data_IF_043853781387
#
_entry.id   IF_043853781387
#
_cell.length_a   1.000
_cell.length_b   1.000
_cell.length_c   1.000
_cell.angle_alpha   90.00
_cell.angle_beta   90.00
_cell.angle_gamma   90.00
#
_symmetry.space_group_name_H-M   'P 1'
#
loop_
_entity.id
_entity.type
_entity.pdbx_description
1 polymer ?
#
# COMPACT_ATOMS: atom_id res chain seq x y z
N UNK A 1 15.44 -10.34 12.81
CA UNK A 1 16.20 -9.52 12.54
C UNK A 1 16.87 -8.24 12.73
N UNK A 2 17.33 -8.42 14.08
CA UNK A 2 17.55 -7.29 14.82
C UNK A 2 19.13 -7.14 14.72
N UNK A 3 19.74 -6.08 14.21
CA UNK A 3 21.46 -6.12 13.68
C UNK A 3 21.96 -6.97 12.71
N UNK A 4 20.92 -7.33 11.99
CA UNK A 4 20.79 -7.72 10.39
C UNK A 4 21.68 -6.54 9.35
N UNK A 5 22.98 -6.42 8.99
CA UNK A 5 22.25 -5.00 8.11
C UNK A 5 21.60 -5.54 6.68
N UNK A 6 21.04 -4.26 6.05
CA UNK A 6 20.06 -4.28 5.31
C UNK A 6 20.28 -3.03 4.32
N UNK A 7 20.06 -3.28 2.98
CA UNK A 7 20.25 -2.68 1.51
C UNK A 7 19.44 -1.81 1.69
N UNK A 8 19.67 -0.45 1.77
CA UNK A 8 18.47 0.84 2.11
C UNK A 8 18.82 1.41 0.28
N UNK A 9 17.39 1.35 -0.23
CA UNK A 9 18.13 1.77 -1.72
C UNK A 9 17.10 2.99 -2.01
N UNK A 10 17.83 4.59 -1.62
CA UNK A 10 17.06 5.69 -2.15
C UNK A 10 17.15 6.05 -3.55
N UNK A 11 16.33 6.28 -4.09
CA UNK A 11 16.09 6.76 -5.90
C UNK A 11 15.83 8.49 -5.37
N UNK A 12 16.76 9.05 -6.23
CA UNK A 12 17.20 10.84 -6.22
C UNK A 12 18.17 10.98 -7.39
N UNK A 13 17.41 12.33 -7.29
CA UNK A 13 18.15 13.45 -8.42
C UNK A 13 18.70 14.57 -7.18
N UNK A 14 18.48 14.53 -6.10
CA UNK A 14 19.46 15.40 -5.09
C UNK A 14 20.80 14.96 -4.82
N UNK A 15 21.42 15.90 -4.59
CA UNK A 15 23.27 15.54 -4.20
C UNK A 15 23.13 15.70 -3.52
N UNK A 16 22.57 15.41 -2.04
CA UNK A 16 22.96 14.39 -1.03
C UNK A 16 21.79 14.19 -0.49
N UNK A 17 22.01 12.64 0.28
CA UNK A 17 21.17 12.09 1.26
C UNK A 17 21.28 11.64 2.83
N UNK A 18 20.78 12.03 3.09
CA UNK A 18 21.14 11.74 5.21
C UNK A 18 20.54 10.59 5.16
N UNK A 19 20.45 9.41 6.01
CA UNK A 19 19.78 8.50 6.70
C UNK A 19 19.59 8.61 8.42
N UNK A 20 18.36 8.71 8.51
CA UNK A 20 18.20 8.89 10.24
C UNK A 20 17.39 7.94 10.05
N UNK A 21 18.00 7.02 11.21
CA UNK A 21 16.95 5.86 12.15
C UNK A 21 16.69 6.16 13.36
N UNK A 22 15.83 6.06 14.19
CA UNK A 22 15.09 6.12 15.42
C UNK A 22 16.16 7.93 16.33
N UNK A 23 15.94 9.11 15.17
CA UNK A 23 16.41 10.33 15.40
C UNK A 23 18.01 10.11 15.18
N UNK A 24 18.92 8.93 15.25
CA UNK A 24 20.24 8.85 14.92
C UNK A 24 20.56 9.15 14.01
N UNK A 25 21.24 9.90 13.02
CA UNK A 25 21.48 9.87 11.77
C UNK A 25 22.67 8.41 11.68
N UNK A 26 22.28 7.52 10.60
CA UNK A 26 22.80 5.92 10.40
C UNK A 26 23.77 6.39 9.54
N UNK A 27 23.80 7.53 8.26
CA UNK A 27 24.50 7.21 6.95
C UNK A 27 24.22 8.24 6.04
N UNK A 28 25.72 9.12 5.51
CA UNK A 28 25.01 10.30 4.31
C UNK A 28 25.90 9.80 3.43
N UNK A 29 25.50 10.31 2.20
CA UNK A 29 26.47 9.84 0.85
C UNK A 29 26.00 10.64 0.04
N UNK A 30 26.96 11.91 -0.14
CA UNK A 30 26.89 12.91 -1.82
C UNK A 30 27.08 11.50 -2.62
N UNK A 31 25.61 12.58 -3.90
CA UNK A 31 25.31 12.16 -5.36
C UNK A 31 25.55 13.40 -6.37
N UNK A 32 26.11 12.67 -7.38
CA UNK A 32 26.81 13.35 -8.21
C UNK A 32 26.29 12.76 -9.66
N UNK A 33 26.27 13.51 -10.81
CA UNK A 33 25.96 12.80 -12.12
C UNK A 33 26.75 11.71 -12.31
N UNK A 34 28.05 11.63 -11.82
CA UNK A 34 28.17 10.05 -12.23
C UNK A 34 27.95 9.50 -11.20
N UNK A 35 26.91 9.35 -10.18
CA UNK A 35 25.96 8.13 -9.09
C UNK A 35 24.98 7.80 -9.98
N UNK A 36 24.43 6.93 -10.01
CA UNK A 36 23.52 5.93 -10.94
C UNK A 36 22.36 6.87 -9.92
N UNK A 37 21.33 7.09 -10.66
CA UNK A 37 19.85 7.43 -9.98
C UNK A 37 19.17 7.00 -8.52
N UNK A 38 20.07 6.18 -8.19
CA UNK A 38 19.82 4.74 -6.86
C UNK A 38 20.97 5.22 -5.79
N UNK A 39 20.81 5.81 -4.65
CA UNK A 39 22.44 5.59 -3.48
C UNK A 39 21.85 4.26 -2.39
N UNK A 40 22.81 3.56 -2.70
CA UNK A 40 22.38 2.06 -1.80
C UNK A 40 23.27 2.62 -0.69
N UNK A 41 22.92 2.40 0.60
CA UNK A 41 23.45 2.03 2.15
C UNK A 41 23.10 0.85 2.82
N UNK A 42 24.65 0.23 3.57
CA UNK A 42 24.03 -0.53 4.18
C UNK A 42 23.63 -0.21 5.80
N UNK A 43 22.86 -0.39 6.35
CA UNK A 43 22.07 0.20 7.58
C UNK A 43 21.92 -1.36 8.34
N UNK A 44 22.47 -1.09 9.57
CA UNK A 44 21.81 -2.40 10.76
C UNK A 44 20.09 -2.20 11.35
N UNK A 45 19.43 -3.23 10.90
CA UNK A 45 18.30 -3.47 10.84
C UNK A 45 17.87 -2.66 12.48
N UNK A 46 17.21 -1.86 12.80
CA UNK A 46 15.92 -1.74 13.94
C UNK A 46 15.14 -0.92 13.87
N UNK A 47 14.24 -1.72 14.43
CA UNK A 47 12.57 -1.47 14.53
C UNK A 47 12.37 -0.21 14.98
N UNK A 48 11.28 0.90 14.38
CA UNK A 48 11.10 1.91 14.30
C UNK A 48 11.05 2.74 13.01
N UNK A 49 11.47 4.24 13.00
CA UNK A 49 11.03 5.13 11.54
C UNK A 49 12.65 4.72 11.01
N UNK A 50 12.97 4.81 9.66
CA UNK A 50 14.08 5.67 9.15
C UNK A 50 13.26 6.38 8.03
N UNK A 51 14.10 7.54 8.32
CA UNK A 51 13.22 8.67 7.28
C UNK A 51 15.30 8.79 6.56
N UNK A 52 14.67 9.56 4.98
CA UNK A 52 15.24 10.28 4.05
C UNK A 52 15.62 11.43 4.11
N UNK A 53 16.43 12.56 4.27
CA UNK A 53 16.12 13.45 3.64
C UNK A 53 17.32 14.25 2.62
N UNK A 54 17.01 14.59 1.56
CA UNK A 54 17.41 14.95 0.33
C UNK A 54 17.82 16.65 0.19
N UNK A 55 19.09 16.92 0.24
CA UNK A 55 19.46 18.03 -0.27
C UNK A 55 19.63 18.13 -1.37
N UNK A 56 19.41 19.50 -2.06
CA UNK A 56 20.61 20.16 -2.66
C UNK A 56 22.19 20.18 -2.85
N UNK A 57 22.55 21.34 -4.02
CA UNK A 57 24.13 21.32 -4.07
C UNK A 57 24.21 22.51 -3.35
N UNK A 58 23.60 23.26 -2.86
CA UNK A 58 23.67 24.54 -2.13
C UNK A 58 23.47 23.67 -0.39
N UNK A 59 23.29 22.72 -0.37
CA UNK A 59 22.82 22.29 1.08
C UNK A 59 21.19 22.51 1.37
N UNK A 60 20.45 22.68 0.82
CA UNK A 60 18.89 23.01 0.96
C UNK A 60 18.56 21.83 0.98
N UNK A 61 17.64 21.42 1.87
CA UNK A 61 16.62 20.26 2.08
C UNK A 61 15.63 20.48 0.81
N UNK A 62 15.18 19.56 0.11
CA UNK A 62 14.55 19.59 -1.14
C UNK A 62 13.60 18.58 -1.41
N UNK A 63 13.64 17.38 -0.19
CA UNK A 63 12.76 16.56 0.54
C UNK A 63 12.97 15.51 1.07
N UNK A 64 11.97 14.71 1.93
CA UNK A 64 12.09 14.21 3.07
C UNK A 64 10.99 12.86 2.86
N UNK A 65 11.40 11.49 3.24
CA UNK A 65 10.64 10.54 3.19
C UNK A 65 10.69 9.70 3.93
N UNK A 66 9.43 9.25 5.26
CA UNK A 66 9.94 8.55 5.85
C UNK A 66 8.98 7.13 5.92
N UNK A 67 9.59 5.55 5.97
CA UNK A 67 9.31 4.31 6.16
C UNK A 67 9.13 4.25 7.59
N UNK A 68 8.28 3.33 8.21
CA UNK A 68 8.29 2.93 9.45
C UNK A 68 8.07 1.31 9.44
N UNK A 69 8.59 0.75 10.72
CA UNK A 69 8.37 -0.79 11.30
C UNK A 69 6.76 -0.82 11.01
N UNK A 70 6.03 -2.14 10.63
CA UNK A 70 4.95 -2.04 10.30
C UNK A 70 4.65 -3.10 11.99
N UNK A 71 3.39 -2.95 12.88
CA UNK A 71 3.03 -4.07 14.11
C UNK A 71 2.50 -5.53 12.80
N UNK A 72 2.07 -5.91 14.30
CA UNK A 72 0.85 -7.09 13.67
C UNK A 72 -0.17 -6.28 12.44
N UNK A 73 -0.43 -7.28 11.83
CA UNK A 73 -2.21 -6.72 11.43
C UNK A 73 -3.18 -7.08 12.07
N UNK A 74 -4.44 -5.82 12.18
CA UNK A 74 -5.25 -5.74 13.21
C UNK A 74 -6.64 -5.52 12.66
N UNK A 75 -6.39 -4.68 11.20
CA UNK A 75 -7.39 -4.26 10.74
C UNK A 75 -7.30 -3.99 9.01
N UNK A 76 -8.45 -4.25 8.58
CA UNK A 76 -8.66 -3.73 6.88
C UNK A 76 -8.93 -2.77 6.67
N UNK A 77 -8.21 -2.03 5.76
CA UNK A 77 -8.21 -0.74 5.12
C UNK A 77 -9.06 -0.81 3.49
N UNK A 78 -10.01 0.14 3.25
CA UNK A 78 -10.42 -0.15 1.95
C UNK A 78 -10.42 1.31 1.82
N UNK A 79 -9.79 1.54 0.46
CA UNK A 79 -10.03 2.46 -0.02
C UNK A 79 -10.16 3.00 -2.05
N UNK A 80 -11.38 3.38 -2.32
CA UNK A 80 -11.82 3.66 -3.78
C UNK A 80 -11.46 5.03 -4.37
N UNK A 81 -11.08 4.30 -5.64
CA UNK A 81 -10.56 5.07 -6.58
C UNK A 81 -11.72 6.61 -6.83
N UNK A 82 -12.95 5.99 -6.78
CA UNK A 82 -13.73 6.83 -7.11
C UNK A 82 -14.92 6.36 -5.85
N UNK A 83 -15.82 7.39 -5.42
CA UNK A 83 -16.80 6.86 -4.27
C UNK A 83 -18.36 7.16 -5.49
N UNK A 84 -18.09 7.80 -6.81
CA UNK A 84 -19.45 7.47 -7.61
C UNK A 84 -18.96 6.83 -9.02
N UNK A 85 -19.84 6.40 -9.58
CA UNK A 85 -19.78 5.68 -10.64
C UNK A 85 -21.13 5.71 -11.50
N UNK A 86 -21.35 5.78 -12.75
CA UNK A 86 -22.34 5.70 -13.47
C UNK A 86 -23.33 4.41 -13.67
N UNK A 87 -24.30 4.45 -13.68
CA UNK A 87 -25.30 3.05 -14.17
C UNK A 87 -25.31 2.90 -15.73
N UNK A 88 -25.61 1.83 -15.64
CA UNK A 88 -25.93 0.97 -16.99
C UNK A 88 -25.12 1.34 -18.49
N UNK A 89 -23.80 2.02 -17.86
CA UNK A 89 -22.24 2.17 -18.89
C UNK A 89 -21.35 1.01 -18.85
N UNK A 90 -21.75 0.18 -18.03
CA UNK A 90 -20.51 -0.55 -17.28
C UNK A 90 -19.14 -0.17 -16.90
N UNK A 91 -19.29 0.72 -16.09
CA UNK A 91 -18.43 2.03 -15.40
C UNK A 91 -17.55 0.94 -13.88
N UNK A 92 -16.79 1.34 -13.92
CA UNK A 92 -15.71 0.47 -12.75
C UNK A 92 -15.40 1.40 -11.90
N UNK A 93 -15.21 0.60 -10.25
CA UNK A 93 -14.43 1.33 -9.87
C UNK A 93 -13.69 0.62 -8.67
N UNK A 94 -12.09 0.86 -8.54
CA UNK A 94 -11.27 -0.03 -8.28
C UNK A 94 -11.07 0.48 -6.36
N UNK A 95 -11.24 -0.87 -5.98
CA UNK A 95 -11.11 -0.45 -4.25
C UNK A 95 -10.09 -0.97 -4.13
N UNK A 96 -8.68 -0.57 -3.31
CA UNK A 96 -7.79 -0.90 -2.91
C UNK A 96 -8.02 -1.50 -1.49
N UNK A 97 -7.48 -3.07 -1.23
CA UNK A 97 -7.17 -3.56 -0.01
C UNK A 97 -6.46 -3.60 0.72
N UNK A 98 -6.32 -3.08 2.08
CA UNK A 98 -4.83 -2.68 2.49
C UNK A 98 -5.22 -3.39 3.84
N UNK A 99 -4.21 -4.10 4.69
CA UNK A 99 -3.73 -5.29 5.64
C UNK A 99 -3.00 -3.90 6.27
N UNK A 100 -3.64 -3.59 7.38
CA UNK A 100 -3.44 -2.52 8.66
C UNK A 100 -2.39 -3.16 9.76
N UNK A 101 -2.03 -2.44 10.56
CA UNK A 101 -1.53 -2.45 11.85
C UNK A 101 -2.26 -1.39 12.49
N UNK A 102 -2.22 -1.39 14.20
CA UNK A 102 -2.67 -0.46 14.65
C UNK A 102 -2.52 1.26 14.86
N UNK A 103 -1.36 1.32 14.00
CA UNK A 103 -0.79 2.17 14.00
C UNK A 103 -1.45 2.92 12.26
N UNK A 104 -1.87 2.24 11.81
CA UNK A 104 -2.66 2.35 10.67
C UNK A 104 -1.86 2.01 9.31
N UNK A 105 -0.59 1.42 9.48
CA UNK A 105 0.48 1.54 8.65
C UNK A 105 0.27 0.08 7.90
N UNK A 106 0.51 -0.06 6.49
CA UNK A 106 0.56 -1.50 5.67
C UNK A 106 1.17 -2.37 6.39
N UNK A 107 1.25 -3.71 6.41
CA UNK A 107 2.19 -4.41 6.93
C UNK A 107 2.67 -5.07 5.37
N UNK A 108 3.75 -4.95 4.98
CA UNK A 108 4.66 -5.47 3.87
C UNK A 108 4.40 -6.99 3.52
N UNK A 109 4.20 -7.77 4.54
CA UNK A 109 4.65 -9.08 4.29
C UNK A 109 3.36 -9.92 4.26
N UNK A 110 2.06 -8.85 4.59
CA UNK A 110 1.07 -10.07 5.03
C UNK A 110 0.65 -10.60 3.86
N UNK A 111 0.19 -11.63 4.04
CA UNK A 111 -0.44 -13.02 3.40
C UNK A 111 -1.73 -13.09 3.39
N UNK A 112 -2.52 -12.82 3.52
CA UNK A 112 -3.91 -13.38 4.47
C UNK A 112 -4.88 -13.85 3.68
N UNK A 113 -6.25 -14.67 3.72
CA UNK A 113 -7.34 -15.01 3.09
C UNK A 113 -8.07 -13.54 3.27
N UNK A 114 -8.72 -13.00 2.40
CA UNK A 114 -9.78 -12.08 2.21
C UNK A 114 -11.11 -12.71 1.71
N UNK A 115 -12.20 -12.35 2.59
CA UNK A 115 -13.54 -12.74 2.25
C UNK A 115 -14.36 -11.31 1.54
N UNK A 116 -14.63 -11.58 0.77
CA UNK A 116 -15.71 -10.31 0.03
C UNK A 116 -16.92 -10.89 -0.28
N UNK A 117 -17.69 -9.06 0.27
CA UNK A 117 -19.59 -9.43 0.35
C UNK A 117 -19.87 -7.93 -0.43
N UNK A 118 -20.64 -8.24 -1.71
CA UNK A 118 -21.08 -7.00 -2.15
C UNK A 118 -22.60 -7.32 -2.10
N UNK A 119 -23.27 -6.16 -1.96
CA UNK A 119 -24.54 -5.54 -1.80
C UNK A 119 -24.86 -4.56 -2.37
N UNK A 120 -26.07 -4.14 -3.06
CA UNK A 120 -26.72 -3.38 -3.74
C UNK A 120 -26.29 -3.20 -5.45
N UNK A 121 -26.54 -1.87 -5.56
CA UNK A 121 -26.18 -2.14 -7.27
C UNK A 121 -24.84 -1.98 -8.13
N UNK A 122 -24.62 -2.94 -7.51
CA UNK A 122 -23.40 -3.38 -8.30
C UNK A 122 -22.73 -4.82 -8.30
N UNK A 123 -21.84 -4.97 -8.80
CA UNK A 123 -21.20 -6.41 -8.89
C UNK A 123 -19.96 -6.75 -9.13
N UNK A 124 -19.16 -7.89 -8.69
CA UNK A 124 -18.02 -7.80 -8.50
C UNK A 124 -17.52 -7.76 -10.02
N UNK A 125 -16.75 -7.34 -10.56
CA UNK A 125 -15.91 -7.62 -12.34
C UNK A 125 -14.39 -8.12 -11.75
N UNK A 126 -13.67 -7.73 -11.21
CA UNK A 126 -12.52 -8.81 -10.68
C UNK A 126 -12.18 -8.53 -9.30
N UNK A 127 -11.67 -9.51 -8.65
CA UNK A 127 -10.67 -9.43 -7.36
C UNK A 127 -9.18 -10.06 -7.95
N UNK A 128 -8.05 -9.46 -7.24
CA UNK A 128 -7.17 -9.93 -7.48
C UNK A 128 -5.83 -9.46 -6.65
N UNK A 129 -4.74 -9.49 -6.72
CA UNK A 129 -3.52 -9.07 -6.47
C UNK A 129 -2.23 -9.04 -7.00
N UNK A 130 -1.03 -8.39 -6.70
CA UNK A 130 0.15 -8.55 -7.64
C UNK A 130 1.00 -9.87 -7.45
N UNK A 131 0.49 -11.01 -7.01
CA UNK A 131 1.52 -12.04 -7.15
C UNK A 131 1.61 -12.31 -7.67
N UNK A 132 2.77 -12.87 -8.62
CA UNK A 132 3.02 -13.01 -10.01
C UNK A 132 2.60 -14.61 -9.89
N UNK A 133 3.03 -15.59 -9.23
CA UNK A 133 2.85 -16.93 -9.01
C UNK A 133 1.67 -17.57 -8.26
N UNK A 134 0.33 -16.93 -7.89
CA UNK A 134 -0.35 -17.22 -7.19
C UNK A 134 -1.82 -17.16 -7.95
N UNK A 135 -2.01 -18.56 -8.96
CA UNK A 135 -3.22 -18.56 -9.72
C UNK A 135 -4.30 -18.77 -9.21
N UNK A 136 -5.34 -17.80 -9.39
CA UNK A 136 -6.71 -17.55 -8.73
C UNK A 136 -7.48 -17.15 -9.50
N UNK A 137 -8.68 -17.71 -9.41
CA UNK A 137 -10.00 -16.97 -10.45
C UNK A 137 -10.14 -15.04 -10.04
N UNK A 138 -10.05 -14.59 -11.05
CA UNK A 138 -10.74 -13.21 -10.62
C UNK A 138 -11.85 -12.80 -10.50
N UNK A 139 -13.02 -14.15 -10.67
CA UNK A 139 -13.98 -14.28 -10.71
C UNK A 139 -14.77 -14.21 -9.11
N UNK A 140 -13.22 -14.58 -8.09
CA UNK A 140 -13.98 -15.04 -7.04
C UNK A 140 -14.10 -14.11 -5.69
N UNK A 141 -15.32 -14.50 -4.78
CA UNK A 141 -15.49 -13.66 -3.55
C UNK A 141 -14.58 -13.47 -2.81
N UNK A 142 -13.38 -14.48 -3.01
CA UNK A 142 -12.45 -14.90 -2.11
C UNK A 142 -11.19 -14.73 -3.02
N UNK A 143 -9.98 -13.89 -2.22
CA UNK A 143 -8.74 -13.49 -2.36
C UNK A 143 -7.66 -13.39 -1.44
N UNK A 144 -6.14 -13.60 -1.39
CA UNK A 144 -5.54 -13.21 -0.35
C UNK A 144 -4.63 -12.04 -0.81
N UNK A 145 -4.38 -11.27 0.31
CA UNK A 145 -3.23 -10.66 0.46
C UNK A 145 -2.29 -10.84 -0.51
N UNK A 146 -1.69 -9.78 -0.97
CA UNK A 146 0.04 -10.41 -1.51
C UNK A 146 0.72 -8.81 -0.93
N UNK A 147 1.68 -9.08 -0.21
CA UNK A 147 2.45 -7.87 0.19
C UNK A 147 1.77 -6.72 0.75
N UNK A 148 0.51 -7.18 1.69
CA UNK A 148 -0.23 -6.43 2.48
C UNK A 148 -1.58 -5.79 1.75
N UNK A 149 -1.28 -5.78 0.14
CA UNK A 149 -2.53 -5.44 -0.57
C UNK A 149 -3.41 -6.22 -1.33
N UNK A 150 -4.77 -5.89 -1.71
CA UNK A 150 -5.32 -6.65 -2.83
C UNK A 150 -6.31 -5.23 -3.23
N UNK A 151 -6.90 -5.98 -4.47
CA UNK A 151 -7.36 -4.92 -5.03
C UNK A 151 -9.01 -5.86 -5.67
N UNK A 152 -10.31 -4.98 -5.41
CA UNK A 152 -11.50 -5.46 -5.53
C UNK A 152 -11.98 -4.71 -6.76
N UNK A 153 -12.07 -4.76 -7.78
CA UNK A 153 -13.03 -3.96 -9.20
C UNK A 153 -14.63 -4.46 -8.94
N UNK A 154 -15.30 -3.39 -9.23
CA UNK A 154 -16.70 -3.29 -8.77
C UNK A 154 -17.27 -2.74 -10.26
N UNK A 155 -18.10 -3.27 -10.76
CA UNK A 155 -19.24 -2.79 -11.93
C UNK A 155 -20.49 -2.27 -10.94
N UNK A 156 -21.04 -1.49 -11.86
CA UNK A 156 -22.26 -0.73 -11.87
C UNK A 156 -23.19 -1.47 -12.16
N UNK A 157 -24.58 -1.41 -11.69
CA UNK A 157 -25.35 -2.08 -12.48
C UNK A 157 -26.54 -1.58 -13.13
N UNK A 158 -27.45 -2.06 -13.86
CA UNK A 158 -28.48 -0.31 -14.79
C UNK A 158 -29.04 0.28 -14.23
N UNK A 159 -28.99 0.20 -12.76
CA UNK A 159 -29.76 1.18 -12.26
C UNK A 159 -29.01 1.87 -10.84
N UNK A 160 -29.06 3.27 -10.74
CA UNK A 160 -28.72 4.24 -9.77
C UNK A 160 -29.62 3.67 -8.67
N UNK A 161 -28.05 3.84 -7.45
CA UNK A 161 -28.10 3.86 -6.20
C UNK A 161 -26.97 3.30 -5.21
N UNK A 162 -27.05 2.88 -4.10
CA UNK A 162 -25.82 2.48 -3.27
C UNK A 162 -24.90 0.86 -3.74
N UNK A 163 -23.83 0.75 -3.66
CA UNK A 163 -22.90 -0.88 -3.61
C UNK A 163 -22.00 -0.60 -2.59
N UNK A 164 -22.10 -1.15 -1.77
CA UNK A 164 -22.14 -1.65 -0.53
C UNK A 164 -20.77 -2.81 -0.10
N UNK A 165 -19.69 -2.80 -0.28
CA UNK A 165 -18.61 -3.69 -0.19
C UNK A 165 -18.44 -3.99 1.63
N UNK A 166 -18.37 -5.33 1.78
CA UNK A 166 -17.29 -5.69 3.06
C UNK A 166 -16.44 -6.78 2.83
N UNK A 167 -15.03 -6.47 3.36
CA UNK A 167 -14.35 -7.40 3.13
C UNK A 167 -13.65 -7.68 4.65
N UNK A 168 -13.54 -9.37 4.79
CA UNK A 168 -13.29 -9.58 6.27
C UNK A 168 -11.71 -10.74 6.21
N UNK A 169 -11.28 -10.76 7.36
CA UNK A 169 -10.32 -11.90 7.14
C UNK A 169 -10.39 -12.12 8.82
N UNK A 170 -9.70 -13.88 9.21
CA UNK A 170 -9.50 -13.82 10.63
C UNK A 170 -8.83 -13.32 11.23
N UNK A 171 -9.30 -12.58 12.44
CA UNK A 171 -8.31 -12.34 13.41
C UNK A 171 -8.42 -10.39 13.05
N UNK A 172 -9.09 -9.82 11.79
CA UNK A 172 -8.93 -8.74 11.85
C UNK A 172 -10.48 -7.99 11.54
N UNK A 173 -9.83 -6.95 11.89
CA UNK A 173 -11.19 -5.65 11.77
C UNK A 173 -11.71 -5.77 10.76
N UNK A 174 -13.12 -6.35 10.61
CA UNK A 174 -13.78 -6.04 9.20
C UNK A 174 -13.82 -4.60 8.58
N UNK A 175 -13.67 -4.63 7.44
CA UNK A 175 -13.73 -3.08 6.59
C UNK A 175 -14.85 -2.58 5.80
N UNK A 176 -15.50 -1.81 5.39
CA UNK A 176 -16.56 -1.71 4.63
C UNK A 176 -16.75 -0.25 4.13
N UNK A 177 -17.29 -0.16 2.68
CA UNK A 177 -17.11 1.23 1.67
C UNK A 177 -18.32 1.19 1.25
N UNK A 178 -18.96 2.50 0.67
CA UNK A 178 -20.05 2.52 0.59
C UNK A 178 -19.75 3.59 -0.63
N UNK A 179 -20.48 3.17 -2.21
CA UNK A 179 -20.05 3.94 -3.77
C UNK A 179 -21.80 3.98 -3.77
N UNK A 180 -21.68 5.30 -4.59
CA UNK A 180 -22.81 5.82 -5.37
C UNK A 180 -22.93 5.10 -7.17
N UNK A 181 -23.85 4.81 -6.97
CA UNK A 181 -24.31 4.73 -8.61
C UNK A 181 -25.02 5.62 -8.92
N UNK A 182 -24.95 6.76 -10.19
CA UNK A 182 -25.76 7.66 -10.41
C UNK A 182 -26.41 7.40 -12.44
#
# INVERSE_FOLDING_TARGET
MNGKNMQVRVFTRASKIDLILNDFRVATKEVSDSTPLTVTFDVPYAPGQLTAFAYDAKGNEVGVRSIATANNPVAIRLTADQREITAGNGSLAYVQVEIIDDQGRAVPDANLPLQISITGNGSLAAAGNACPDCPASFQQHAINSYKGHALVILRANEHPGNIRIEVKSKGLKTAKIELKTK
#
